data_IF_843387416724
#
_entry.id   IF_843387416724
#
_cell.length_a   1.000
_cell.length_b   1.000
_cell.length_c   1.000
_cell.angle_alpha   90.00
_cell.angle_beta   90.00
_cell.angle_gamma   90.00
#
_symmetry.space_group_name_H-M   'P 1'
#
loop_
_entity.id
_entity.type
_entity.pdbx_description
1 polymer ?
#
# COMPACT_ATOMS: atom_id res chain seq x y z
N UNK A 1 -15.89 -36.75 14.29
CA UNK A 1 -14.75 -36.09 14.86
C UNK A 1 -15.14 -34.21 14.23
N UNK A 2 -15.11 -33.50 15.20
CA UNK A 2 -15.82 -32.56 15.28
C UNK A 2 -15.20 -31.12 14.45
N UNK A 3 -15.76 -30.84 12.97
CA UNK A 3 -14.99 -30.32 12.01
C UNK A 3 -15.60 -28.66 12.12
N UNK A 4 -16.20 -28.46 13.53
CA UNK A 4 -16.09 -26.67 12.92
C UNK A 4 -15.12 -25.61 13.58
N UNK A 5 -13.68 -26.49 13.36
CA UNK A 5 -12.69 -25.43 13.67
C UNK A 5 -11.98 -24.62 12.53
N UNK A 6 -12.31 -24.71 11.61
CA UNK A 6 -11.56 -23.88 10.27
C UNK A 6 -12.09 -22.24 10.43
N UNK A 7 -13.68 -21.97 10.98
CA UNK A 7 -13.71 -20.60 10.71
C UNK A 7 -12.94 -20.37 12.10
N UNK A 8 -13.07 -20.63 13.10
CA UNK A 8 -12.46 -19.90 14.68
C UNK A 8 -10.84 -19.31 14.43
N UNK A 9 -9.96 -20.35 14.12
CA UNK A 9 -9.12 -20.01 13.28
C UNK A 9 -8.28 -19.11 13.05
N UNK A 10 -9.04 -18.77 11.63
CA UNK A 10 -9.31 -17.93 10.42
C UNK A 10 -9.26 -15.94 11.37
N UNK A 11 -10.33 -16.61 12.17
CA UNK A 11 -11.02 -14.96 12.94
C UNK A 11 -9.51 -14.92 14.00
N UNK A 12 -8.54 -15.65 14.18
CA UNK A 12 -7.56 -14.89 15.16
C UNK A 12 -6.47 -14.77 14.09
N UNK A 13 -6.12 -15.81 13.22
CA UNK A 13 -4.88 -15.96 12.74
C UNK A 13 -4.86 -14.55 11.15
N UNK A 14 -6.04 -14.42 10.88
CA UNK A 14 -5.87 -12.72 10.12
C UNK A 14 -5.68 -11.67 11.14
N UNK A 15 -6.05 -11.21 11.69
CA UNK A 15 -6.47 -10.11 12.70
C UNK A 15 -4.70 -9.99 13.24
N UNK A 16 -4.28 -11.32 13.85
CA UNK A 16 -2.87 -11.56 14.09
C UNK A 16 -2.06 -11.20 13.50
N UNK A 17 -1.85 -11.41 11.74
CA UNK A 17 -0.92 -10.94 10.41
C UNK A 17 -1.14 -9.52 9.95
N UNK A 18 -1.94 -8.89 10.06
CA UNK A 18 -2.56 -7.72 9.89
C UNK A 18 -2.07 -7.18 10.99
N UNK A 19 -2.09 -7.27 12.39
CA UNK A 19 -1.55 -6.47 13.73
C UNK A 19 0.14 -6.93 12.91
N UNK A 20 0.69 -7.99 13.11
CA UNK A 20 2.13 -8.38 12.78
C UNK A 20 2.62 -6.96 11.55
N UNK A 21 1.47 -7.54 10.28
CA UNK A 21 1.80 -6.23 9.21
C UNK A 21 2.27 -5.04 9.44
N UNK A 22 0.87 -4.37 10.09
CA UNK A 22 0.47 -3.05 10.72
C UNK A 22 2.22 -2.84 11.70
N UNK A 23 2.37 -3.38 12.55
CA UNK A 23 3.39 -3.22 13.73
C UNK A 23 5.10 -2.78 12.95
N UNK A 24 5.00 -3.90 11.73
CA UNK A 24 6.39 -4.03 10.61
C UNK A 24 6.54 -2.71 9.95
N UNK A 25 5.44 -2.37 9.39
CA UNK A 25 5.33 -0.99 8.41
C UNK A 25 5.13 0.12 9.49
N UNK A 26 5.06 0.47 10.47
CA UNK A 26 5.26 1.08 11.33
C UNK A 26 6.88 1.55 11.90
N UNK A 27 7.43 0.54 12.03
CA UNK A 27 8.47 0.54 12.65
C UNK A 27 9.78 0.75 11.40
N UNK A 28 9.20 0.57 10.14
CA UNK A 28 9.92 1.44 8.83
C UNK A 28 9.38 2.53 8.43
N UNK A 29 8.80 2.99 8.34
CA UNK A 29 7.70 3.88 8.19
C UNK A 29 9.05 5.17 8.62
N UNK A 30 9.67 5.08 6.91
CA UNK A 30 10.16 6.88 6.98
C UNK A 30 9.43 7.95 6.52
N UNK A 31 9.10 9.28 7.17
CA UNK A 31 8.48 10.05 6.66
C UNK A 31 9.08 11.29 5.41
N UNK A 32 10.20 10.32 5.39
CA UNK A 32 10.68 11.43 4.31
C UNK A 32 10.46 11.32 2.80
N UNK A 33 11.14 11.84 1.99
CA UNK A 33 10.82 11.93 0.66
C UNK A 33 11.69 10.87 0.16
N UNK A 34 11.48 9.98 -0.73
CA UNK A 34 12.59 8.65 -1.07
C UNK A 34 13.36 9.08 -2.08
N UNK A 35 14.98 9.13 -2.24
CA UNK A 35 16.25 9.38 -2.64
C UNK A 35 16.15 9.40 -4.06
N UNK A 36 15.27 8.36 -4.92
CA UNK A 36 14.96 8.04 -6.45
C UNK A 36 14.54 8.65 -7.10
N UNK A 37 13.43 9.89 -6.03
CA UNK A 37 12.93 10.50 -6.44
C UNK A 37 11.50 10.16 -7.98
N UNK A 38 11.59 8.97 -7.78
CA UNK A 38 9.69 9.10 -8.38
C UNK A 38 8.54 9.57 -7.44
N UNK A 39 8.64 9.42 -6.39
CA UNK A 39 7.93 9.57 -5.28
C UNK A 39 7.70 10.82 -5.54
N UNK A 40 8.38 11.75 -5.49
CA UNK A 40 8.12 13.35 -6.25
C UNK A 40 7.19 13.31 -7.24
N UNK A 41 7.66 12.80 -8.52
CA UNK A 41 6.88 12.83 -9.44
C UNK A 41 5.46 12.60 -9.81
N UNK A 42 5.49 11.05 -8.79
CA UNK A 42 3.78 10.69 -8.38
C UNK A 42 2.73 12.02 -7.49
N UNK A 43 3.66 12.61 -6.74
CA UNK A 43 2.69 13.47 -6.12
C UNK A 43 2.53 14.67 -6.96
N UNK A 44 3.95 15.14 -7.98
CA UNK A 44 3.43 16.63 -8.72
C UNK A 44 2.14 15.85 -9.94
N UNK A 45 2.06 14.90 -9.99
CA UNK A 45 0.89 14.23 -11.16
C UNK A 45 -0.54 14.79 -10.43
N UNK A 46 -0.16 13.96 -9.23
CA UNK A 46 -1.68 13.70 -8.36
C UNK A 46 -1.77 15.22 -7.67
N UNK A 47 -0.82 16.44 -8.31
CA UNK A 47 -1.60 17.66 -7.62
C UNK A 47 -2.01 18.12 -9.15
N UNK A 48 -1.45 17.87 -10.27
CA UNK A 48 -1.96 18.13 -11.26
C UNK A 48 -3.38 17.61 -11.57
N UNK A 49 -3.82 16.21 -11.37
CA UNK A 49 -4.98 16.27 -11.68
C UNK A 49 -6.22 16.42 -10.46
N UNK A 50 -5.96 16.87 -9.01
CA UNK A 50 -6.49 17.71 -8.33
C UNK A 50 -6.81 18.94 -8.05
N UNK A 51 -5.82 19.68 -8.62
CA UNK A 51 -5.71 21.00 -8.69
C UNK A 51 -6.38 21.41 -10.51
N UNK A 52 -5.43 21.17 -11.39
CA UNK A 52 -5.77 21.50 -12.89
C UNK A 52 -6.84 20.21 -13.72
N UNK A 53 -6.97 19.23 -13.52
CA UNK A 53 -8.06 18.01 -13.54
C UNK A 53 -7.40 17.59 -15.17
N UNK A 54 -5.67 17.57 -15.15
CA UNK A 54 -5.01 17.00 -16.13
C UNK A 54 -3.84 16.21 -15.87
N UNK A 55 -3.35 15.35 -16.40
CA UNK A 55 -2.34 14.29 -15.84
C UNK A 55 -0.81 14.68 -16.85
N UNK A 56 -0.77 15.64 -16.08
CA UNK A 56 0.69 16.41 -17.48
C UNK A 56 1.88 16.61 -16.32
N UNK A 57 2.79 17.17 -16.68
CA UNK A 57 3.67 17.11 -15.72
C UNK A 57 3.78 19.38 -15.85
N UNK A 58 3.42 19.66 -14.60
CA UNK A 58 3.54 21.39 -13.79
C UNK A 58 3.85 22.14 -14.95
N UNK A 59 5.63 21.57 -14.77
CA UNK A 59 6.60 22.52 -15.37
C UNK A 59 6.89 22.14 -16.64
N UNK A 60 6.69 21.03 -17.40
CA UNK A 60 6.89 20.85 -18.58
C UNK A 60 6.61 22.14 -19.49
N UNK A 61 7.14 22.69 -20.19
CA UNK A 61 6.54 23.93 -20.82
C UNK A 61 5.78 23.73 -22.14
N UNK A 62 5.89 22.14 -23.11
CA UNK A 62 5.24 21.94 -24.13
C UNK A 62 3.93 21.05 -23.01
N UNK A 63 4.02 20.77 -22.28
CA UNK A 63 2.73 20.68 -21.27
C UNK A 63 1.90 19.28 -22.19
N UNK A 64 2.95 18.24 -22.72
CA UNK A 64 2.34 17.15 -23.22
C UNK A 64 1.71 16.00 -22.13
N UNK A 65 0.21 14.90 -22.42
CA UNK A 65 -0.07 14.61 -21.58
C UNK A 65 0.79 13.40 -21.22
N UNK A 66 0.97 13.22 -19.56
CA UNK A 66 2.13 12.30 -18.70
C UNK A 66 1.95 10.37 -19.12
N UNK A 67 3.02 10.33 -19.99
CA UNK A 67 2.71 8.80 -20.46
C UNK A 67 3.97 7.59 -19.72
N UNK A 68 5.23 8.47 -18.64
CA UNK A 68 6.20 7.42 -18.15
C UNK A 68 5.41 6.46 -17.21
N UNK A 69 4.52 7.31 -16.14
CA UNK A 69 3.79 7.12 -14.62
C UNK A 69 1.92 6.67 -15.15
N UNK A 70 1.92 5.20 -15.09
CA UNK A 70 0.42 4.99 -15.31
C UNK A 70 -0.24 5.96 -13.99
N UNK A 71 -1.72 6.15 -14.14
CA UNK A 71 -2.50 7.30 -13.66
C UNK A 71 -2.74 6.37 -12.38
N UNK A 72 -3.34 5.50 -11.96
CA UNK A 72 -4.37 5.09 -10.64
C UNK A 72 -3.73 5.28 -9.54
N UNK A 73 -2.13 4.98 -9.29
CA UNK A 73 -1.54 5.72 -8.40
C UNK A 73 -1.62 7.05 -8.12
N UNK A 74 -1.43 7.76 -8.84
CA UNK A 74 -1.55 9.25 -8.68
C UNK A 74 -2.76 10.10 -8.24
N UNK A 75 -4.00 9.64 -9.21
CA UNK A 75 -4.80 9.04 -8.74
C UNK A 75 -5.43 9.24 -7.26
N UNK A 76 -4.85 7.62 -6.83
CA UNK A 76 -4.93 7.57 -5.71
C UNK A 76 -5.05 8.83 -4.33
N UNK A 77 -3.76 9.27 -4.96
CA UNK A 77 -2.56 10.30 -3.76
C UNK A 77 -4.07 11.28 -4.34
N UNK A 78 -4.54 12.25 -5.69
CA UNK A 78 -5.21 12.93 -6.18
C UNK A 78 -6.07 12.86 -4.87
N UNK A 79 -6.89 11.67 -4.34
CA UNK A 79 -8.12 11.87 -3.63
C UNK A 79 -7.88 12.18 -2.64
N UNK A 80 -6.43 11.45 -1.88
CA UNK A 80 -5.94 12.23 -0.47
C UNK A 80 -5.89 13.95 -0.64
N UNK A 81 -5.04 14.17 -1.72
CA UNK A 81 -5.23 15.75 -1.62
C UNK A 81 -6.31 16.37 -1.75
N UNK A 82 -7.44 16.31 -2.15
CA UNK A 82 -8.70 16.75 -2.00
C UNK A 82 -9.22 16.18 -1.02
N UNK A 83 -9.21 15.39 -0.24
CA UNK A 83 -9.58 15.19 1.16
C UNK A 83 -8.75 16.26 2.25
N UNK A 84 -7.41 16.68 1.62
CA UNK A 84 -6.53 17.93 2.67
C UNK A 84 -5.68 16.98 2.88
N UNK A 85 -5.14 15.89 2.44
CA UNK A 85 -3.93 15.54 2.50
C UNK A 85 -2.26 16.55 2.36
N UNK A 86 -1.92 17.04 3.02
CA UNK A 86 -0.82 17.97 3.05
C UNK A 86 0.95 17.82 3.18
N UNK A 87 1.08 16.55 4.23
CA UNK A 87 2.32 16.00 4.52
C UNK A 87 2.56 14.66 3.91
N UNK A 88 3.46 14.51 3.62
CA UNK A 88 4.58 12.81 3.25
C UNK A 88 4.19 11.95 3.59
N UNK A 89 3.73 12.06 4.87
CA UNK A 89 3.41 10.41 5.78
C UNK A 89 2.02 10.14 5.62
N UNK A 90 0.94 11.51 5.23
CA UNK A 90 -0.56 11.15 4.74
C UNK A 90 -0.50 10.53 3.53
N UNK A 91 0.58 11.05 2.32
CA UNK A 91 0.76 10.93 0.93
C UNK A 91 1.15 8.87 1.14
N UNK A 92 2.07 8.57 1.67
CA UNK A 92 2.87 7.44 2.03
C UNK A 92 1.75 6.79 2.75
N UNK A 93 0.92 6.60 3.23
CA UNK A 93 0.16 6.06 4.38
C UNK A 93 -0.87 5.39 2.74
N UNK A 94 -1.35 5.80 1.78
CA UNK A 94 -1.84 5.11 0.72
C UNK A 94 -1.18 3.34 0.29
N UNK A 95 0.28 3.71 0.23
CA UNK A 95 1.52 2.48 0.15
C UNK A 95 1.47 1.71 1.63
N UNK A 96 1.25 2.66 2.52
CA UNK A 96 1.15 1.33 3.50
C UNK A 96 -0.44 0.62 3.61
N UNK A 97 -1.18 1.12 3.61
CA UNK A 97 -2.26 0.39 3.40
C UNK A 97 -2.91 -0.89 2.63
N UNK A 98 -1.57 -0.14 1.58
CA UNK A 98 -1.99 -1.40 0.33
C UNK A 98 -1.13 -2.21 0.71
N UNK A 99 0.22 -2.46 1.66
CA UNK A 99 0.61 -3.48 1.96
C UNK A 99 0.20 -4.05 2.70
N UNK A 100 -0.05 -3.50 3.94
CA UNK A 100 -0.99 -4.41 4.76
C UNK A 100 -2.03 -5.19 4.13
N UNK A 101 -2.74 -4.56 3.18
CA UNK A 101 -3.91 -5.12 2.53
C UNK A 101 -3.70 -6.69 1.95
N UNK A 102 -2.33 -6.31 1.00
CA UNK A 102 -1.51 -7.52 -0.34
C UNK A 102 -1.35 -8.39 1.00
N UNK A 103 -0.75 -8.10 2.21
CA UNK A 103 -0.37 -9.44 2.99
C UNK A 103 -1.67 -9.99 3.81
N UNK A 104 -2.74 -9.28 3.62
CA UNK A 104 -4.24 -9.72 4.23
C UNK A 104 -5.02 -10.36 3.21
N UNK A 105 -5.00 -10.17 1.94
CA UNK A 105 -4.89 -10.82 0.45
C UNK A 105 -4.32 -12.21 0.64
N UNK A 106 -3.20 -12.42 0.39
CA UNK A 106 -2.36 -13.23 0.61
C UNK A 106 -2.48 -14.63 2.23
N UNK A 107 -2.77 -13.92 2.79
CA UNK A 107 -3.64 -14.71 3.89
C UNK A 107 -5.18 -15.54 3.94
N UNK A 108 -5.88 -14.40 2.97
CA UNK A 108 -7.29 -14.94 2.45
C UNK A 108 -6.94 -16.05 0.99
N UNK A 109 -5.89 -15.84 0.46
CA UNK A 109 -5.61 -16.94 -0.70
C UNK A 109 -5.09 -17.74 -0.26
N UNK A 110 -3.86 -17.78 0.72
CA UNK A 110 -3.25 -19.14 1.24
C UNK A 110 -3.78 -20.13 1.62
N UNK A 111 -5.13 -19.22 2.65
CA UNK A 111 -6.00 -20.19 4.22
C UNK A 111 -6.49 -21.40 2.74
N UNK A 112 -6.87 -20.74 1.62
CA UNK A 112 -7.76 -22.12 0.76
C UNK A 112 -6.93 -23.16 0.53
N UNK A 113 -5.33 -23.09 0.68
CA UNK A 113 -4.84 -24.20 0.01
C UNK A 113 -4.10 -24.46 1.14
N UNK A 114 -3.54 -24.15 1.94
CA UNK A 114 -2.59 -24.40 2.93
C UNK A 114 -3.28 -24.45 4.13
N UNK A 115 -4.65 -24.43 4.52
CA UNK A 115 -5.63 -23.69 5.84
C UNK A 115 -4.42 -22.62 6.75
N UNK A 116 -5.22 -22.32 7.99
CA UNK A 116 -5.05 -21.21 8.70
C UNK A 116 -3.52 -21.32 9.02
N UNK A 117 -2.91 -21.93 9.63
CA UNK A 117 -1.65 -21.64 10.33
C UNK A 117 -0.55 -21.76 9.13
N UNK A 118 -1.01 -22.92 7.85
CA UNK A 118 0.17 -22.40 6.70
C UNK A 118 0.20 -21.14 6.18
N UNK A 119 -0.83 -20.38 6.19
CA UNK A 119 -1.12 -19.09 6.21
C UNK A 119 -0.83 -17.94 6.30
N UNK A 120 -0.49 -18.53 8.08
CA UNK A 120 -0.28 -17.72 8.43
C UNK A 120 1.10 -17.26 8.91
N UNK A 121 1.89 -18.90 8.78
CA UNK A 121 3.74 -18.79 8.19
C UNK A 121 3.83 -18.11 7.03
N UNK A 122 2.84 -18.17 5.58
CA UNK A 122 3.30 -17.83 4.55
C UNK A 122 3.47 -16.45 4.50
N UNK A 123 2.09 -15.77 5.27
CA UNK A 123 1.85 -14.22 5.00
C UNK A 123 2.85 -13.16 6.42
N UNK A 124 3.30 -14.12 7.27
CA UNK A 124 4.14 -13.19 8.56
C UNK A 124 5.46 -13.31 7.37
N UNK A 125 5.91 -14.30 6.68
CA UNK A 125 7.28 -14.43 5.92
C UNK A 125 7.02 -13.13 5.04
N UNK A 126 6.12 -13.03 4.35
CA UNK A 126 5.70 -11.84 3.15
C UNK A 126 6.00 -10.43 3.97
N UNK A 127 4.91 -10.60 5.49
CA UNK A 127 4.75 -9.20 5.98
C UNK A 127 6.52 -8.52 6.35
N UNK A 128 7.11 -9.66 6.68
CA UNK A 128 8.51 -8.87 7.03
C UNK A 128 9.60 -9.03 5.80
N UNK A 129 9.53 -9.48 4.54
CA UNK A 129 9.94 -8.64 3.77
C UNK A 129 10.63 -7.90 3.58
N UNK A 130 11.82 -7.90 3.09
CA UNK A 130 12.11 -6.35 2.80
C UNK A 130 11.98 -5.83 1.53
N UNK A 131 11.77 -6.98 0.15
CA UNK A 131 11.09 -6.34 -1.17
C UNK A 131 9.73 -5.81 -0.65
N UNK A 132 9.15 -6.04 0.22
CA UNK A 132 7.38 -5.63 0.56
C UNK A 132 7.60 -4.33 1.18
N UNK A 133 8.43 -4.71 2.30
CA UNK A 133 8.65 -3.15 3.40
C UNK A 133 10.14 -2.61 2.91
N UNK A 134 9.41 -1.61 1.89
CA UNK A 134 10.62 -0.66 1.77
C UNK A 134 9.90 0.53 1.98
N UNK A 135 10.48 1.90 2.55
CA UNK A 135 9.62 2.84 3.10
C UNK A 135 10.34 4.29 3.31
#
# INVERSE_FOLDING_TARGET
VNTSKPRYTRWVCLPLVLSISTAVVVVAFNPAPHNGGDNAAYITLAFSLAEHGTYTDLYDPVGMPHTKYPPVFPGLLALMLLMGARTWTALKTVSAVFTIAAVGFTYLWAERRLGAVGALGLSVMLAISPALVYY
#
